data_IF_431563815043
#
_entry.id   IF_431563815043
#
_cell.length_a   1.000
_cell.length_b   1.000
_cell.length_c   1.000
_cell.angle_alpha   90.00
_cell.angle_beta   90.00
_cell.angle_gamma   90.00
#
_symmetry.space_group_name_H-M   'P 1'
#
loop_
_entity.id
_entity.type
_entity.pdbx_description
1 polymer ?
#
# COMPACT_ATOMS: atom_id res chain seq x y z
N UNK A 1 42.66 -21.16 6.67
CA UNK A 1 41.53 -20.37 5.05
C UNK A 1 40.07 -20.27 5.63
N UNK A 2 39.33 -19.36 5.41
CA UNK A 2 38.16 -19.41 5.66
C UNK A 2 37.36 -19.82 4.90
N UNK A 3 35.84 -20.41 5.81
CA UNK A 3 35.44 -21.55 4.74
C UNK A 3 34.37 -21.04 3.74
N UNK A 4 34.03 -22.13 3.02
CA UNK A 4 33.07 -21.61 1.81
C UNK A 4 31.62 -20.63 2.44
N UNK A 5 31.35 -20.70 3.35
CA UNK A 5 30.10 -19.68 3.50
C UNK A 5 30.97 -18.66 4.16
N UNK A 6 32.33 -18.01 4.34
CA UNK A 6 32.82 -16.91 4.45
C UNK A 6 33.24 -15.92 3.07
N UNK A 7 33.45 -16.89 1.92
CA UNK A 7 33.49 -16.44 0.93
C UNK A 7 32.52 -15.95 -0.13
N UNK A 8 31.03 -16.44 0.38
CA UNK A 8 29.97 -15.96 -0.36
C UNK A 8 29.43 -14.67 0.72
N UNK A 9 29.33 -14.49 1.71
CA UNK A 9 29.62 -13.33 2.58
C UNK A 9 30.02 -12.14 2.23
N UNK A 10 31.77 -12.39 1.77
CA UNK A 10 32.58 -11.34 1.56
C UNK A 10 32.19 -10.93 -0.14
N UNK A 11 31.58 -12.04 -0.74
CA UNK A 11 31.47 -11.53 -2.10
C UNK A 11 30.07 -10.60 -2.57
N UNK A 12 29.11 -10.97 -1.59
CA UNK A 12 27.42 -10.76 -1.40
C UNK A 12 27.78 -9.22 -0.74
N UNK A 13 28.53 -9.19 -0.23
CA UNK A 13 29.05 -7.87 0.52
C UNK A 13 29.49 -6.76 -0.21
N UNK A 14 30.90 -7.34 -0.99
CA UNK A 14 31.50 -6.75 -1.86
C UNK A 14 30.57 -5.99 -3.20
N UNK A 15 29.55 -6.77 -3.60
CA UNK A 15 28.51 -6.52 -4.67
C UNK A 15 27.51 -5.60 -4.03
N UNK A 16 27.01 -5.07 -2.70
CA UNK A 16 26.38 -4.45 -2.15
C UNK A 16 27.16 -3.21 -1.88
N UNK A 17 27.06 -2.27 -3.10
CA UNK A 17 27.54 -0.68 -2.90
C UNK A 17 26.75 0.23 -1.57
N UNK A 18 26.86 0.79 -0.98
CA UNK A 18 26.40 1.57 -0.26
C UNK A 18 25.39 2.27 -1.04
N UNK A 19 24.22 2.38 -1.05
CA UNK A 19 22.91 3.05 -1.55
C UNK A 19 23.32 4.57 -1.80
N UNK A 20 24.51 5.11 -2.42
CA UNK A 20 24.92 6.50 -2.81
C UNK A 20 23.60 7.33 -3.31
N UNK A 21 22.72 7.88 -2.64
CA UNK A 21 22.02 9.15 -3.46
C UNK A 21 22.44 10.22 -4.75
N UNK A 22 22.01 10.01 -5.69
CA UNK A 22 22.88 9.75 -6.82
C UNK A 22 22.63 11.37 -6.65
N UNK A 23 24.03 11.84 -6.61
CA UNK A 23 24.69 13.34 -6.90
C UNK A 23 23.95 13.47 -8.34
N UNK A 24 23.04 14.91 -7.98
CA UNK A 24 22.21 15.69 -8.70
C UNK A 24 23.48 16.40 -9.39
N UNK A 25 24.53 16.14 -10.57
CA UNK A 25 25.02 16.88 -11.42
C UNK A 25 24.63 17.89 -12.03
N UNK A 26 24.75 19.32 -12.00
CA UNK A 26 23.66 20.53 -12.14
C UNK A 26 24.42 20.27 -14.00
N UNK A 27 23.89 19.44 -14.70
CA UNK A 27 24.32 19.65 -16.19
C UNK A 27 23.29 18.66 -17.08
N UNK A 28 22.51 18.25 -16.89
CA UNK A 28 21.39 17.00 -17.50
C UNK A 28 19.93 17.36 -16.40
N UNK A 29 19.29 18.53 -17.01
CA UNK A 29 18.00 18.87 -16.96
C UNK A 29 16.97 18.11 -18.04
N UNK A 30 17.07 16.86 -17.33
CA UNK A 30 15.99 15.79 -17.12
C UNK A 30 14.91 16.30 -16.42
N UNK A 31 13.71 15.49 -17.32
CA UNK A 31 12.20 16.25 -16.26
C UNK A 31 12.11 15.68 -14.62
N UNK A 32 11.93 16.62 -13.75
CA UNK A 32 11.96 16.32 -12.55
C UNK A 32 11.14 15.36 -11.95
N UNK A 33 11.35 14.01 -12.47
CA UNK A 33 10.16 13.41 -11.73
C UNK A 33 10.13 13.08 -10.58
N UNK A 34 11.02 12.96 -9.30
CA UNK A 34 10.75 13.25 -8.17
C UNK A 34 9.65 14.24 -7.65
N UNK A 35 10.36 15.49 -8.01
CA UNK A 35 9.03 16.66 -7.78
C UNK A 35 8.12 16.56 -8.00
N UNK A 36 8.22 16.45 -9.67
CA UNK A 36 6.66 16.12 -9.95
C UNK A 36 5.95 15.27 -9.48
N UNK A 37 5.91 14.42 -9.42
CA UNK A 37 4.83 13.10 -8.51
C UNK A 37 4.77 13.08 -7.16
N UNK A 38 5.69 14.04 -6.08
CA UNK A 38 5.31 14.32 -5.07
C UNK A 38 4.30 15.48 -5.10
N UNK A 39 4.34 16.34 -5.83
CA UNK A 39 4.00 17.75 -6.16
C UNK A 39 2.43 17.21 -6.70
N UNK A 40 2.26 16.36 -7.72
CA UNK A 40 1.11 15.61 -8.01
C UNK A 40 0.29 14.79 -7.18
N UNK A 41 1.10 14.20 -5.79
CA UNK A 41 0.54 13.21 -4.86
C UNK A 41 -0.14 14.04 -3.87
N UNK A 42 0.78 15.08 -3.62
CA UNK A 42 0.04 16.27 -2.59
C UNK A 42 -1.12 16.94 -2.76
N UNK A 43 -1.46 17.30 -4.42
CA UNK A 43 -2.12 17.77 -5.06
C UNK A 43 -2.95 17.10 -5.01
N UNK A 44 -3.38 15.67 -5.47
CA UNK A 44 -4.38 14.79 -5.03
C UNK A 44 -4.82 14.75 -3.46
N UNK A 45 -3.75 14.68 -2.66
CA UNK A 45 -4.37 14.61 -1.49
C UNK A 45 -4.77 15.52 -0.86
N UNK A 46 -4.57 16.81 -1.54
CA UNK A 46 -5.22 18.36 -0.60
C UNK A 46 -6.60 18.49 -1.10
N UNK A 47 -6.86 17.75 -2.77
CA UNK A 47 -8.18 17.83 -2.96
C UNK A 47 -8.94 16.85 -2.24
N UNK A 48 -8.52 15.06 -2.27
CA UNK A 48 -9.60 14.36 -1.62
C UNK A 48 -9.64 14.75 0.03
N UNK A 49 -8.77 15.54 0.71
CA UNK A 49 -9.34 15.78 1.89
C UNK A 49 -9.86 17.25 2.01
N UNK A 50 -10.22 18.19 0.63
CA UNK A 50 -11.08 18.91 1.15
C UNK A 50 -12.74 18.14 0.32
N UNK A 51 -12.65 17.58 -0.56
CA UNK A 51 -13.90 16.80 -0.71
C UNK A 51 -13.98 16.06 0.35
N UNK A 52 -13.59 15.47 1.35
CA UNK A 52 -13.70 14.57 2.26
C UNK A 52 -14.17 15.33 3.46
N UNK A 53 -13.50 16.78 4.06
CA UNK A 53 -13.77 17.75 4.44
C UNK A 53 -15.38 18.38 4.14
N UNK A 54 -15.54 18.62 3.11
CA UNK A 54 -16.52 18.87 2.63
C UNK A 54 -18.23 18.08 2.78
N UNK A 55 -18.26 16.74 2.58
CA UNK A 55 -19.07 15.65 2.92
C UNK A 55 -19.10 15.29 4.37
N UNK A 56 -18.09 15.65 5.28
CA UNK A 56 -18.01 15.44 6.50
C UNK A 56 -18.91 16.83 6.82
N UNK A 57 -18.87 17.95 6.44
CA UNK A 57 -19.56 19.10 7.13
C UNK A 57 -21.61 18.47 6.64
N UNK A 58 -21.47 17.96 5.51
CA UNK A 58 -22.67 17.43 5.52
C UNK A 58 -23.30 16.68 6.31
N UNK A 59 -22.83 15.51 7.39
CA UNK A 59 -23.09 15.06 8.55
C UNK A 59 -23.41 15.80 9.90
N UNK A 60 -23.13 17.05 10.33
CA UNK A 60 -24.01 17.57 10.69
C UNK A 60 -25.34 18.40 10.44
N UNK A 61 -25.72 18.00 9.46
CA UNK A 61 -27.46 18.47 8.79
C UNK A 61 -28.10 17.51 9.03
N UNK A 62 -29.07 17.98 10.23
CA UNK A 62 -29.97 17.24 10.91
C UNK A 62 -31.52 17.03 10.07
N UNK A 63 -31.73 17.49 9.19
CA UNK A 63 -32.82 17.75 8.57
C UNK A 63 -32.77 16.55 7.28
N UNK A 64 -33.78 16.06 7.09
CA UNK A 64 -33.79 14.98 5.84
C UNK A 64 -34.52 15.70 5.02
N UNK A 65 -34.16 15.09 3.49
CA UNK A 65 -34.70 15.54 2.50
C UNK A 65 -35.81 15.16 2.14
N UNK A 66 -36.89 16.04 1.29
CA UNK A 66 -38.19 15.54 1.78
C UNK A 66 -38.90 14.24 1.04
N UNK A 67 -37.86 13.56 0.01
CA UNK A 67 -38.23 12.71 -0.55
C UNK A 67 -36.95 11.11 0.22
N UNK A 68 -36.46 11.89 1.04
CA UNK A 68 -36.46 10.47 1.96
C UNK A 68 -37.10 10.27 3.10
N UNK A 69 -38.28 11.37 3.51
CA UNK A 69 -38.65 11.39 4.83
C UNK A 69 -40.06 9.86 4.40
N UNK A 70 -40.13 9.55 3.57
CA UNK A 70 -41.23 8.59 3.25
C UNK A 70 -40.40 7.04 3.34
N UNK A 71 -39.07 6.95 2.98
CA UNK A 71 -38.24 5.84 3.60
C UNK A 71 -37.05 5.68 4.74
N UNK A 72 -37.09 6.63 4.74
CA UNK A 72 -36.05 6.69 6.32
C UNK A 72 -36.69 7.28 7.69
N UNK A 73 -36.96 6.43 8.76
CA UNK A 73 -37.19 6.80 9.91
C UNK A 73 -36.15 7.90 10.57
N UNK A 74 -36.79 9.08 11.16
CA UNK A 74 -35.77 10.40 11.59
C UNK A 74 -34.37 9.60 12.75
N UNK A 75 -35.41 8.48 13.04
CA UNK A 75 -33.97 7.81 14.12
C UNK A 75 -33.02 7.27 13.15
N UNK A 76 -33.49 6.59 12.21
CA UNK A 76 -32.39 5.51 11.49
C UNK A 76 -31.87 6.47 10.76
N UNK A 77 -31.86 7.16 10.19
CA UNK A 77 -31.50 9.04 9.28
C UNK A 77 -30.12 9.39 10.38
N UNK A 78 -30.34 9.91 11.61
CA UNK A 78 -29.70 10.25 12.99
C UNK A 78 -28.94 9.14 13.05
N UNK A 79 -29.12 7.97 13.27
CA UNK A 79 -27.54 7.05 13.55
C UNK A 79 -26.91 6.78 12.62
N UNK A 80 -27.48 6.68 10.88
CA UNK A 80 -26.58 6.71 10.00
C UNK A 80 -26.21 7.38 9.82
N UNK A 81 -26.01 9.10 10.16
CA UNK A 81 -25.44 10.39 10.38
C UNK A 81 -23.91 9.74 11.21
N UNK A 82 -24.24 9.76 12.57
CA UNK A 82 -23.70 9.48 13.16
C UNK A 82 -22.55 8.66 13.09
N UNK A 83 -22.46 7.15 12.70
CA UNK A 83 -21.69 6.36 11.94
C UNK A 83 -20.97 6.87 10.92
N UNK A 84 -21.85 7.58 9.86
CA UNK A 84 -21.24 7.83 8.50
C UNK A 84 -19.95 9.10 9.26
N UNK A 85 -20.54 10.04 10.58
CA UNK A 85 -19.46 10.97 10.64
C UNK A 85 -18.14 10.31 11.14
N UNK A 86 -18.17 9.97 12.24
CA UNK A 86 -17.07 9.03 12.85
C UNK A 86 -16.53 8.13 11.54
N UNK A 87 -16.58 6.89 11.16
CA UNK A 87 -16.45 6.35 9.78
C UNK A 87 -15.77 7.71 9.05
N UNK A 88 -15.99 8.15 8.83
CA UNK A 88 -15.06 9.59 8.14
C UNK A 88 -14.41 10.41 8.82
N UNK A 89 -14.02 10.54 10.03
CA UNK A 89 -13.41 11.05 11.25
C UNK A 89 -11.95 9.89 11.06
N UNK A 90 -12.15 8.76 10.50
CA UNK A 90 -11.46 7.53 10.75
C UNK A 90 -10.40 7.62 9.37
N UNK A 91 -11.56 7.88 8.09
CA UNK A 91 -10.76 7.52 6.55
C UNK A 91 -10.21 8.93 7.03
N UNK A 92 -10.46 10.03 6.78
CA UNK A 92 -9.52 11.09 6.68
C UNK A 92 -8.08 11.00 7.91
N UNK A 93 -8.04 10.64 9.24
CA UNK A 93 -7.16 10.30 9.63
C UNK A 93 -6.10 8.87 8.92
N UNK A 94 -6.88 8.34 8.63
CA UNK A 94 -5.78 6.95 7.92
C UNK A 94 -5.33 7.34 6.43
N UNK A 95 -6.10 7.99 5.54
CA UNK A 95 -5.61 8.78 4.22
C UNK A 95 -4.59 9.30 4.76
N UNK A 96 -4.45 10.59 5.78
CA UNK A 96 -3.15 10.90 6.07
C UNK A 96 -1.89 10.76 5.88
N UNK A 97 -2.45 9.25 7.51
CA UNK A 97 -1.16 8.55 7.43
C UNK A 97 -0.85 7.47 6.48
N UNK A 98 -1.38 7.46 5.56
CA UNK A 98 -0.85 6.55 4.34
C UNK A 98 0.21 7.22 3.57
N UNK A 99 -0.57 8.77 3.35
CA UNK A 99 0.00 9.47 2.41
C UNK A 99 1.46 9.82 2.59
N UNK A 100 1.44 10.25 4.22
CA UNK A 100 2.51 10.57 4.92
C UNK A 100 3.44 9.59 4.85
N UNK A 101 3.21 7.99 4.86
CA UNK A 101 3.95 6.95 4.81
C UNK A 101 4.51 6.86 3.61
N UNK A 102 3.67 7.03 2.31
CA UNK A 102 3.88 7.09 1.27
C UNK A 102 5.34 8.15 0.80
N UNK A 103 5.08 9.42 0.83
CA UNK A 103 6.19 10.16 1.03
C UNK A 103 6.94 10.12 1.60
N UNK A 104 7.44 9.36 2.83
CA UNK A 104 8.31 9.14 3.23
C UNK A 104 9.24 8.37 2.39
N UNK A 105 8.40 6.75 2.27
CA UNK A 105 9.50 5.81 1.80
C UNK A 105 9.67 6.12 0.49
N UNK A 106 9.07 7.36 -0.43
CA UNK A 106 9.89 7.85 -1.27
C UNK A 106 11.06 8.52 -1.23
N UNK A 107 11.02 9.82 -0.45
CA UNK A 107 11.63 10.49 0.08
C UNK A 107 13.11 9.78 0.45
N UNK A 108 13.08 8.40 1.47
CA UNK A 108 14.25 8.26 1.96
C UNK A 108 14.72 6.86 1.18
N UNK A 109 13.93 6.58 0.25
CA UNK A 109 14.37 5.98 -0.82
C UNK A 109 14.29 4.23 -0.12
N UNK A 110 13.18 4.07 0.23
CA UNK A 110 12.91 3.01 0.72
C UNK A 110 13.06 1.94 -0.62
N UNK A 111 12.40 1.99 -1.21
CA UNK A 111 11.81 1.20 -3.03
C UNK A 111 13.32 0.71 -3.54
N UNK A 112 14.18 2.21 -3.36
CA UNK A 112 15.83 1.09 -3.89
C UNK A 112 16.39 0.38 -2.82
N UNK A 113 16.12 0.53 -1.60
CA UNK A 113 16.68 0.00 -0.45
C UNK A 113 16.19 -1.15 -0.20
N UNK A 114 14.94 -1.66 -0.26
CA UNK A 114 14.64 -2.89 -0.23
C UNK A 114 14.98 -3.69 -1.42
N UNK A 115 14.72 -3.12 -2.55
CA UNK A 115 15.95 -3.76 -3.78
C UNK A 115 16.90 -4.31 -3.59
N UNK A 116 17.76 -3.30 -3.60
CA UNK A 116 19.15 -3.99 -2.98
C UNK A 116 19.23 -5.00 -2.18
N UNK A 117 18.53 -5.19 -0.81
CA UNK A 117 18.90 -5.77 0.35
C UNK A 117 18.01 -7.32 0.19
N UNK A 118 17.56 -7.22 -1.54
CA UNK A 118 16.35 -9.23 -1.37
C UNK A 118 17.61 -9.88 -1.34
N UNK A 119 18.90 -9.59 -2.55
CA UNK A 119 19.64 -10.69 -2.51
C UNK A 119 20.45 -11.22 -1.48
N UNK A 120 20.33 -10.27 -0.37
CA UNK A 120 21.28 -10.31 0.90
C UNK A 120 20.34 -11.06 1.89
N UNK A 121 18.98 -10.73 2.43
CA UNK A 121 18.38 -10.83 2.92
C UNK A 121 17.62 -12.57 2.56
N UNK A 122 17.93 -12.67 1.16
CA UNK A 122 17.70 -14.63 0.74
C UNK A 122 18.32 -15.31 0.26
N UNK A 123 19.69 -14.99 0.21
CA UNK A 123 20.47 -15.61 0.02
C UNK A 123 20.70 -16.07 -1.65
N UNK A 124 19.57 -15.09 -2.63
CA UNK A 124 19.48 -15.71 -4.01
C UNK A 124 21.31 -14.68 -4.79
N UNK A 125 21.22 -15.10 -6.18
CA UNK A 125 22.05 -14.31 -6.37
C UNK A 125 21.69 -13.53 -7.12
N UNK A 126 22.39 -12.33 -7.21
CA UNK A 126 22.00 -10.87 -7.75
C UNK A 126 22.00 -11.16 -9.24
N UNK A 127 21.73 -11.89 -10.59
CA UNK A 127 21.53 -12.42 -11.26
C UNK A 127 20.08 -12.85 -11.57
N UNK A 128 19.74 -13.60 -10.60
CA UNK A 128 18.23 -13.75 -10.89
C UNK A 128 17.26 -12.85 -10.64
N UNK A 129 17.01 -11.88 -11.37
CA UNK A 129 15.91 -10.86 -11.88
C UNK A 129 14.37 -11.33 -11.38
N UNK A 130 13.95 -12.35 -11.74
CA UNK A 130 12.88 -12.77 -11.86
C UNK A 130 12.19 -13.10 -10.66
N UNK A 131 13.52 -13.82 -9.45
CA UNK A 131 13.28 -14.25 -7.85
C UNK A 131 13.06 -12.66 -7.42
N UNK A 132 14.18 -12.12 -7.75
CA UNK A 132 14.33 -10.53 -7.01
C UNK A 132 12.62 -9.94 -6.91
N UNK A 133 12.65 -9.51 -8.12
CA UNK A 133 11.28 -9.58 -8.64
C UNK A 133 9.78 -9.84 -7.94
N UNK A 134 9.93 -10.85 -7.64
CA UNK A 134 8.63 -11.32 -6.99
C UNK A 134 9.01 -11.27 -5.93
N UNK A 135 10.12 -11.40 -5.08
CA UNK A 135 10.61 -11.59 -3.60
C UNK A 135 10.19 -10.08 -2.96
N UNK A 136 10.82 -9.09 -4.39
CA UNK A 136 10.37 -7.75 -3.92
C UNK A 136 9.04 -7.21 -3.45
N UNK A 137 8.22 -8.03 -4.73
CA UNK A 137 6.61 -7.54 -4.45
C UNK A 137 6.44 -8.36 -3.39
N UNK A 138 6.29 -9.53 -2.58
CA UNK A 138 5.83 -9.82 -1.29
C UNK A 138 6.39 -9.17 -0.60
N UNK A 139 7.54 -8.68 -0.21
CA UNK A 139 8.03 -7.86 0.61
C UNK A 139 7.52 -6.54 0.93
N UNK A 140 7.33 -5.97 -0.38
CA UNK A 140 6.04 -4.72 -0.45
C UNK A 140 4.96 -4.48 0.36
N UNK A 141 4.41 -5.92 -0.46
CA UNK A 141 2.98 -6.37 0.02
C UNK A 141 3.10 -7.01 1.48
N UNK A 142 3.79 -7.37 2.13
CA UNK A 142 3.47 -7.69 3.83
C UNK A 142 4.06 -6.65 4.36
N UNK A 143 4.51 -5.33 4.08
CA UNK A 143 4.88 -4.44 4.96
C UNK A 143 3.31 -3.59 4.64
N UNK A 144 3.12 -3.46 3.71
CA UNK A 144 1.69 -2.83 3.61
C UNK A 144 0.81 -3.17 4.54
N UNK A 145 0.14 -4.41 4.30
CA UNK A 145 -0.42 -5.15 5.15
C UNK A 145 0.03 -5.52 6.64
N UNK A 146 0.92 -5.34 7.47
CA UNK A 146 1.19 -4.56 8.63
C UNK A 146 0.99 -3.04 8.73
N UNK A 147 1.34 -2.18 8.24
CA UNK A 147 1.22 -0.99 8.21
C UNK A 147 -0.49 -0.34 8.32
N UNK A 148 -1.34 -1.14 7.40
CA UNK A 148 -2.40 -1.27 7.23
C UNK A 148 -3.31 -2.07 8.55
N UNK A 149 -2.95 -3.02 8.95
CA UNK A 149 -3.52 -3.78 10.25
C UNK A 149 -4.05 -3.22 11.27
N UNK A 150 -3.43 -2.39 11.89
CA UNK A 150 -4.09 -2.06 13.16
C UNK A 150 -5.65 -0.97 12.81
N UNK A 151 -4.86 -0.52 11.42
CA UNK A 151 -6.22 1.07 10.93
C UNK A 151 -7.47 -0.39 10.68
N UNK A 152 -7.35 -1.98 9.86
CA UNK A 152 -8.29 -2.41 9.52
C UNK A 152 -8.77 -2.85 11.11
N UNK A 153 -7.98 -3.24 11.85
CA UNK A 153 -8.71 -3.98 13.48
C UNK A 153 -9.10 -2.71 13.92
N UNK A 154 -8.75 -1.44 13.95
CA UNK A 154 -9.60 -0.30 14.90
C UNK A 154 -11.11 0.27 13.90
N UNK A 155 -11.16 -0.10 12.25
CA UNK A 155 -12.27 0.23 11.94
C UNK A 155 -13.16 -0.90 12.49
N UNK A 156 -12.87 -1.75 12.01
CA UNK A 156 -13.67 -3.28 12.53
C UNK A 156 -14.20 -3.42 13.71
N UNK A 157 -13.22 -3.54 15.21
CA UNK A 157 -13.76 -3.89 16.70
C UNK A 157 -13.42 -2.31 17.16
N UNK A 158 -13.78 -1.45 16.61
CA UNK A 158 -14.05 -0.09 17.40
C UNK A 158 -15.29 0.70 16.91
N UNK A 159 -15.35 0.51 15.45
CA UNK A 159 -15.75 1.78 14.63
C UNK A 159 -17.14 1.42 13.82
N UNK A 160 -16.93 -0.46 13.59
CA UNK A 160 -18.37 -1.18 13.35
C UNK A 160 -18.67 -1.63 14.54
N UNK A 161 -18.39 -1.62 15.94
CA UNK A 161 -18.33 -2.49 17.11
C UNK A 161 -19.52 -1.72 17.55
N UNK A 162 -19.16 0.14 17.83
CA UNK A 162 -19.55 0.76 18.15
C UNK A 162 -21.15 0.91 17.80
N UNK A 163 -20.89 0.93 16.44
CA UNK A 163 -22.28 1.19 16.08
C UNK A 163 -23.12 0.21 15.10
N UNK A 164 -23.09 -1.00 15.83
CA UNK A 164 -23.60 -2.33 15.58
C UNK A 164 -23.98 -2.90 14.59
N UNK A 165 -22.92 -2.55 13.59
CA UNK A 165 -22.75 -2.83 12.57
C UNK A 165 -21.68 -4.29 12.39
N UNK A 166 -20.83 -4.29 13.40
CA UNK A 166 -19.83 -5.64 13.51
C UNK A 166 -20.44 -6.85 13.30
N UNK A 167 -20.42 -7.65 12.56
CA UNK A 167 -20.90 -8.86 12.72
C UNK A 167 -20.95 -10.11 14.15
N UNK A 168 -21.62 -10.62 14.85
CA UNK A 168 -21.20 -11.30 16.03
C UNK A 168 -20.03 -12.58 15.80
N UNK A 169 -20.20 -13.04 14.67
CA UNK A 169 -19.49 -13.68 14.05
C UNK A 169 -18.29 -13.05 13.91
N UNK A 170 -17.73 -12.07 13.84
CA UNK A 170 -16.40 -11.25 13.73
C UNK A 170 -15.71 -11.19 14.72
N UNK A 171 -14.61 -12.18 15.14
CA UNK A 171 -13.26 -12.55 15.83
C UNK A 171 -12.64 -11.75 15.83
N UNK A 172 -11.66 -11.92 16.55
CA UNK A 172 -9.49 -11.85 16.36
C UNK A 172 -9.36 -13.13 15.44
N UNK A 173 -9.83 -14.21 15.83
CA UNK A 173 -9.34 -15.38 15.03
C UNK A 173 -9.65 -15.89 13.84
N UNK A 174 -10.63 -15.45 13.57
CA UNK A 174 -11.37 -15.03 12.31
C UNK A 174 -10.89 -14.04 11.23
N UNK A 175 -10.67 -13.07 11.57
CA UNK A 175 -9.89 -11.67 11.17
C UNK A 175 -8.50 -12.37 10.52
N UNK A 176 -7.62 -12.84 11.67
CA UNK A 176 -6.57 -13.49 11.22
C UNK A 176 -6.41 -14.25 10.16
N UNK A 177 -7.49 -15.14 10.55
CA UNK A 177 -7.75 -16.26 9.33
C UNK A 177 -7.54 -16.21 8.06
N UNK A 178 -8.41 -14.92 8.14
CA UNK A 178 -9.40 -14.54 6.68
C UNK A 178 -7.88 -13.68 6.13
N UNK A 179 -7.40 -13.12 6.83
CA UNK A 179 -5.63 -12.37 6.13
C UNK A 179 -5.03 -13.36 5.90
N UNK A 180 -4.68 -14.50 6.80
CA UNK A 180 -3.52 -15.19 6.13
C UNK A 180 -4.21 -15.94 4.96
N UNK A 181 -5.36 -16.37 4.78
CA UNK A 181 -6.06 -17.23 3.59
C UNK A 181 -5.93 -15.97 2.07
N UNK A 182 -6.40 -14.56 2.82
CA UNK A 182 -6.18 -13.55 1.81
C UNK A 182 -4.63 -13.48 1.31
N UNK A 183 -3.96 -13.34 1.87
CA UNK A 183 -2.38 -13.59 1.70
C UNK A 183 -2.05 -15.06 0.78
N UNK A 184 -2.22 -15.81 1.38
CA UNK A 184 -1.88 -17.25 0.89
C UNK A 184 -2.61 -16.98 -1.06
N UNK A 185 -3.47 -16.44 -1.02
CA UNK A 185 -4.82 -16.19 -2.30
C UNK A 185 -3.88 -15.64 -3.16
N UNK A 186 -3.43 -14.81 -2.57
CA UNK A 186 -3.13 -13.32 -3.25
C UNK A 186 -1.51 -13.83 -3.49
N UNK A 187 -0.77 -14.90 -2.92
CA UNK A 187 0.61 -15.63 -3.55
C UNK A 187 0.32 -16.36 -4.43
N UNK A 188 -0.36 -17.63 -4.27
CA UNK A 188 -0.91 -18.80 -5.41
C UNK A 188 -1.54 -17.72 -6.64
N UNK A 189 -1.82 -16.75 -7.30
CA UNK A 189 -2.25 -16.21 -8.15
C UNK A 189 -1.22 -14.77 -8.51
N UNK A 190 -0.91 -14.14 -7.64
CA UNK A 190 0.37 -13.21 -7.87
C UNK A 190 1.41 -13.80 -8.22
N UNK A 191 2.53 -14.57 -7.63
CA UNK A 191 3.07 -14.98 -8.35
C UNK A 191 3.22 -15.69 -9.74
N UNK A 192 2.48 -16.62 -9.88
CA UNK A 192 2.49 -17.03 -11.72
C UNK A 192 2.23 -15.95 -12.18
N UNK A 193 1.79 -14.70 -12.22
CA UNK A 193 1.09 -13.56 -12.80
C UNK A 193 2.70 -12.70 -13.04
N UNK A 194 2.51 -12.61 -11.43
CA UNK A 194 4.10 -11.28 -12.14
C UNK A 194 5.27 -12.12 -12.82
N UNK A 195 5.82 -13.85 -12.65
CA UNK A 195 6.24 -14.69 -13.42
C UNK A 195 6.12 -14.35 -15.11
N UNK A 196 4.71 -14.68 -15.63
CA UNK A 196 4.17 -14.62 -16.69
C UNK A 196 4.34 -13.08 -17.76
N UNK A 197 3.96 -12.15 -16.14
CA UNK A 197 3.98 -10.45 -16.94
C UNK A 197 6.05 -10.26 -17.27
N UNK A 198 6.74 -10.50 -16.20
CA UNK A 198 7.69 -10.27 -16.42
C UNK A 198 8.67 -11.05 -18.14
N UNK A 199 8.01 -12.47 -18.09
CA UNK A 199 8.67 -13.16 -18.76
C UNK A 199 8.24 -12.88 -20.49
N UNK A 200 7.14 -12.70 -20.48
CA UNK A 200 6.58 -11.96 -21.49
C UNK A 200 7.57 -10.77 -21.69
N UNK A 201 7.15 -9.92 -20.73
CA UNK A 201 8.24 -8.32 -21.10
C UNK A 201 9.36 -8.35 -21.49
N UNK A 202 10.27 -9.25 -21.22
CA UNK A 202 11.62 -10.09 -21.47
C UNK A 202 11.57 -10.40 -23.13
N UNK A 203 10.27 -11.45 -23.43
CA UNK A 203 10.02 -12.03 -24.67
C UNK A 203 10.12 -11.15 -25.71
N UNK A 204 8.66 -10.45 -25.46
CA UNK A 204 8.31 -10.06 -26.68
C UNK A 204 9.63 -8.33 -26.65
N UNK A 205 9.99 -7.95 -26.78
CA UNK A 205 10.76 -6.82 -27.06
C UNK A 205 10.41 -5.63 -27.23
N UNK A 206 10.48 -4.64 -28.37
CA UNK A 206 9.81 -3.50 -28.70
C UNK A 206 8.13 -3.25 -28.68
N UNK A 207 7.51 -4.89 -28.76
CA UNK A 207 6.56 -5.30 -29.10
C UNK A 207 5.72 -5.54 -28.27
N UNK A 208 5.96 -5.80 -26.60
CA UNK A 208 5.38 -6.14 -25.50
C UNK A 208 4.25 -6.06 -24.83
N UNK A 209 3.97 -4.80 -25.08
CA UNK A 209 2.94 -3.96 -24.69
C UNK A 209 1.45 -4.49 -25.66
N UNK A 210 1.87 -5.73 -27.07
CA UNK A 210 0.85 -5.83 -27.54
C UNK A 210 0.56 -7.41 -26.84
N UNK A 211 1.11 -7.40 -26.23
CA UNK A 211 1.05 -8.94 -25.63
C UNK A 211 0.70 -9.20 -24.14
N UNK A 212 0.93 -8.03 -23.46
CA UNK A 212 0.11 -7.32 -22.29
C UNK A 212 -0.96 -6.77 -21.96
N UNK A 213 -1.42 -6.12 -22.82
CA UNK A 213 -2.59 -5.52 -23.25
C UNK A 213 -3.76 -6.56 -22.68
#
# INVERSE_FOLDING_TARGET
APGPQASRLTRLLASSRPYTIPSTNDGDMGFPYLTASLGFSVSVCIFETYLDWRQYLLYFVSERPKELEILISKQKFLRSQDYNSDKMRFKMFSTLFFEMESTLSILLYVYPYVWDKIPLWFGISPDSELTRSILFQGALMLASKVSHLPFGLYSTFVIEDRHGFKSDEMTLGLYFSDLAKELALTAVIGVPLISILITIIKWGGEWFYLYVW
#
